data_IF_164947069902
#
_entry.id   IF_164947069902
#
_cell.length_a   1.000
_cell.length_b   1.000
_cell.length_c   1.000
_cell.angle_alpha   90.00
_cell.angle_beta   90.00
_cell.angle_gamma   90.00
#
_symmetry.space_group_name_H-M   'P 1'
#
loop_
_entity.id
_entity.type
_entity.pdbx_description
1 polymer ?
#
# COMPACT_ATOMS: atom_id res chain seq x y z
N UNK A 1 -2.19 -2.01 -30.68
CA UNK A 1 -3.31 -2.67 -30.18
C UNK A 1 -4.14 -1.56 -29.39
N UNK A 2 -3.80 -1.44 -28.20
CA UNK A 2 -4.63 -0.47 -27.48
C UNK A 2 -4.75 1.21 -28.09
N UNK A 3 -3.31 1.24 -28.15
CA UNK A 3 -3.20 3.05 -28.48
C UNK A 3 -3.75 3.17 -30.16
N UNK A 4 -3.75 2.15 -30.63
CA UNK A 4 -4.11 2.53 -32.30
C UNK A 4 -5.98 2.70 -32.03
N UNK A 5 -6.22 1.98 -31.45
CA UNK A 5 -7.84 2.09 -30.67
C UNK A 5 -8.08 3.51 -30.13
N UNK A 6 -7.30 3.84 -29.44
CA UNK A 6 -7.89 5.44 -28.35
C UNK A 6 -7.59 6.22 -29.45
N UNK A 7 -6.78 6.24 -30.51
CA UNK A 7 -6.47 7.36 -31.34
C UNK A 7 -7.64 7.25 -32.28
N UNK A 8 -8.42 6.56 -32.58
CA UNK A 8 -9.14 6.19 -33.50
C UNK A 8 -10.59 6.48 -33.09
N UNK A 9 -10.93 6.23 -32.01
CA UNK A 9 -12.15 6.72 -31.25
C UNK A 9 -12.08 8.23 -31.09
N UNK A 10 -10.57 8.18 -30.68
CA UNK A 10 -10.96 10.64 -30.39
C UNK A 10 -10.81 11.03 -31.65
N UNK A 11 -10.54 10.20 -32.78
CA UNK A 11 -10.64 11.14 -34.15
C UNK A 11 -12.12 10.63 -34.75
N UNK A 12 -12.95 9.49 -34.45
CA UNK A 12 -14.10 9.52 -35.05
C UNK A 12 -15.36 9.35 -34.12
N UNK A 13 -14.74 10.24 -32.75
CA UNK A 13 -15.66 10.83 -31.86
C UNK A 13 -16.17 9.61 -30.95
N UNK A 14 -17.26 9.94 -29.66
CA UNK A 14 -18.03 9.59 -28.80
C UNK A 14 -18.66 8.06 -29.40
N UNK A 15 -20.00 7.93 -30.40
CA UNK A 15 -20.26 7.12 -31.05
C UNK A 15 -20.31 6.00 -32.20
N UNK A 16 -18.61 6.19 -32.33
CA UNK A 16 -17.90 5.56 -33.45
C UNK A 16 -18.02 3.95 -33.13
N UNK A 17 -17.56 3.28 -34.08
CA UNK A 17 -17.57 1.81 -33.66
C UNK A 17 -16.33 1.47 -32.58
N UNK A 18 -15.04 2.08 -33.02
CA UNK A 18 -13.96 1.73 -32.26
C UNK A 18 -13.97 2.79 -30.75
N UNK A 19 -14.58 3.80 -30.52
CA UNK A 19 -15.08 4.27 -29.01
C UNK A 19 -16.03 3.31 -28.02
N UNK A 20 -17.39 2.67 -29.03
CA UNK A 20 -17.74 1.14 -28.22
C UNK A 20 -16.96 0.40 -27.91
N UNK A 21 -15.94 -0.04 -29.05
CA UNK A 21 -14.69 -1.08 -28.26
C UNK A 21 -14.28 -1.19 -27.56
N UNK A 22 -13.54 0.45 -27.65
CA UNK A 22 -12.81 1.09 -26.48
C UNK A 22 -12.98 0.59 -24.94
N UNK A 23 -14.53 1.30 -24.88
CA UNK A 23 -15.45 1.25 -23.66
C UNK A 23 -15.65 0.11 -22.88
N UNK A 24 -15.73 -0.94 -24.09
CA UNK A 24 -15.69 -2.58 -23.59
C UNK A 24 -14.43 -3.02 -23.35
N UNK A 25 -13.32 -2.67 -23.92
CA UNK A 25 -12.02 -2.99 -23.54
C UNK A 25 -11.86 -2.59 -22.40
N UNK A 26 -12.06 -1.19 -21.77
CA UNK A 26 -11.51 -0.51 -20.57
C UNK A 26 -12.65 -1.13 -19.68
N UNK A 27 -13.43 -1.00 -19.64
CA UNK A 27 -14.39 -2.15 -19.05
C UNK A 27 -14.10 -3.33 -18.49
N UNK A 28 -14.07 -4.30 -19.42
CA UNK A 28 -13.40 -5.97 -19.17
C UNK A 28 -12.40 -5.58 -18.23
N UNK A 29 -11.65 -4.77 -18.77
CA UNK A 29 -9.78 -4.59 -17.94
C UNK A 29 -10.15 -4.19 -16.58
N UNK A 30 -11.05 -3.32 -16.49
CA UNK A 30 -11.56 -3.03 -15.30
C UNK A 30 -12.23 -3.72 -14.02
N UNK A 31 -13.27 -4.53 -15.12
CA UNK A 31 -13.61 -5.76 -14.66
C UNK A 31 -12.61 -6.93 -13.89
N UNK A 32 -11.83 -7.40 -14.71
CA UNK A 32 -10.96 -8.05 -14.51
C UNK A 32 -9.83 -7.75 -13.54
N UNK A 33 -9.40 -6.63 -13.44
CA UNK A 33 -8.67 -6.31 -11.93
C UNK A 33 -9.52 -6.05 -10.92
N UNK A 34 -10.80 -5.57 -11.10
CA UNK A 34 -11.88 -6.38 -10.05
C UNK A 34 -12.14 -7.09 -9.86
N UNK A 35 -12.25 -8.25 -10.61
CA UNK A 35 -12.33 -10.09 -9.90
C UNK A 35 -10.76 -10.26 -9.82
N UNK A 36 -10.03 -9.78 -10.07
CA UNK A 36 -8.77 -10.36 -9.25
C UNK A 36 -8.09 -9.98 -7.92
N UNK A 37 -8.42 -8.30 -7.79
CA UNK A 37 -8.72 -7.54 -6.63
C UNK A 37 -9.53 -8.73 -5.69
N UNK A 38 -10.57 -9.19 -5.64
CA UNK A 38 -11.29 -9.23 -4.88
C UNK A 38 -11.23 -11.00 -4.66
N UNK A 39 -10.74 -11.72 -5.85
CA UNK A 39 -10.04 -13.06 -5.37
C UNK A 39 -9.30 -13.14 -4.31
N UNK A 40 -8.04 -11.78 -4.58
CA UNK A 40 -7.01 -11.52 -3.77
C UNK A 40 -8.08 -11.25 -2.54
N UNK A 41 -8.47 -10.57 -2.30
CA UNK A 41 -9.19 -10.21 -0.85
C UNK A 41 -9.53 -11.33 0.11
N UNK A 42 -10.38 -12.38 -1.11
CA UNK A 42 -10.92 -13.71 -0.18
C UNK A 42 -10.07 -14.13 -0.21
N UNK A 43 -9.01 -14.46 -0.47
CA UNK A 43 -7.55 -15.32 -0.02
C UNK A 43 -7.03 -15.19 0.64
N UNK A 44 -6.94 -13.93 0.78
CA UNK A 44 -6.15 -13.27 2.22
C UNK A 44 -6.97 -13.27 3.67
N UNK A 45 -8.57 -13.37 3.05
CA UNK A 45 -9.54 -14.23 4.60
C UNK A 45 -9.19 -15.30 4.54
N UNK A 46 -8.96 -16.20 3.76
CA UNK A 46 -8.92 -17.65 3.93
C UNK A 46 -7.51 -17.95 4.45
N UNK A 47 -6.34 -17.31 3.57
CA UNK A 47 -5.31 -18.26 4.24
C UNK A 47 -4.24 -16.25 4.88
N UNK A 48 -4.94 -16.25 6.14
CA UNK A 48 -4.08 -14.77 6.67
C UNK A 48 -2.63 -14.66 6.86
N UNK A 49 -1.99 -13.96 6.01
CA UNK A 49 -0.49 -14.08 6.45
C UNK A 49 0.44 -15.41 6.11
N UNK A 50 -0.65 -16.09 5.00
CA UNK A 50 0.24 -17.73 4.97
C UNK A 50 1.35 -17.23 3.54
N UNK A 51 2.29 -17.54 3.78
CA UNK A 51 3.44 -17.51 2.53
C UNK A 51 3.91 -18.96 1.84
N UNK A 52 3.89 -19.18 0.50
CA UNK A 52 4.52 -20.13 0.01
C UNK A 52 5.81 -19.64 -0.03
N UNK A 53 6.60 -20.92 0.38
CA UNK A 53 8.11 -21.10 0.16
C UNK A 53 8.14 -21.90 -1.04
N UNK A 54 9.53 -21.44 -1.93
CA UNK A 54 10.10 -21.92 -3.11
C UNK A 54 10.62 -23.14 -2.67
N UNK A 55 10.88 -24.30 -3.39
CA UNK A 55 11.65 -25.38 -3.14
C UNK A 55 13.26 -25.21 -3.12
N UNK A 56 13.68 -24.08 -4.21
CA UNK A 56 14.94 -23.99 -4.52
C UNK A 56 15.05 -22.88 -3.82
N UNK A 57 14.70 -22.25 -2.67
CA UNK A 57 15.54 -21.42 -1.62
C UNK A 57 15.02 -21.85 -0.44
N UNK A 58 16.32 -21.64 0.43
CA UNK A 58 16.47 -21.61 1.58
C UNK A 58 15.54 -20.67 2.25
N UNK A 59 14.64 -21.48 3.12
CA UNK A 59 14.10 -20.37 4.17
C UNK A 59 14.37 -19.48 4.85
N UNK A 60 15.60 -20.05 5.63
CA UNK A 60 16.69 -19.16 6.61
C UNK A 60 16.64 -17.86 5.70
N UNK A 61 17.27 -17.94 4.46
CA UNK A 61 17.66 -16.86 3.59
C UNK A 61 16.60 -16.03 3.31
N UNK A 62 15.26 -16.57 2.59
CA UNK A 62 14.40 -15.98 2.64
C UNK A 62 13.58 -14.66 3.75
N UNK A 63 13.71 -15.15 4.85
CA UNK A 63 13.08 -15.07 5.97
C UNK A 63 14.12 -14.37 7.20
N UNK A 64 15.00 -14.09 6.69
CA UNK A 64 16.53 -13.49 7.38
C UNK A 64 16.12 -12.09 8.31
N UNK A 65 15.13 -11.46 7.58
CA UNK A 65 14.51 -10.07 7.91
C UNK A 65 13.55 -10.04 9.25
N UNK A 66 13.00 -11.48 9.29
CA UNK A 66 11.82 -11.84 10.06
C UNK A 66 12.04 -12.32 11.59
N UNK A 67 11.46 -12.29 12.40
CA UNK A 67 11.74 -12.64 13.86
C UNK A 67 10.10 -13.43 14.37
N UNK A 68 10.91 -14.58 15.22
CA UNK A 68 9.75 -15.19 15.65
C UNK A 68 9.49 -14.92 17.31
N UNK A 69 8.11 -14.18 17.38
CA UNK A 69 7.76 -13.74 18.80
C UNK A 69 7.36 -14.97 19.39
N UNK A 70 7.32 -15.15 20.47
CA UNK A 70 6.25 -15.77 21.51
C UNK A 70 4.67 -15.80 21.78
N UNK A 71 4.50 -13.84 21.77
CA UNK A 71 3.48 -13.33 21.76
C UNK A 71 3.43 -12.07 21.10
N UNK A 72 3.16 -11.85 20.09
CA UNK A 72 2.96 -10.03 19.16
C UNK A 72 2.78 -9.11 20.87
N UNK A 73 1.78 -9.32 21.67
CA UNK A 73 1.43 -8.61 23.15
C UNK A 73 1.88 -8.47 23.88
N UNK A 74 2.71 -9.17 24.43
CA UNK A 74 3.34 -9.42 25.40
C UNK A 74 5.29 -9.26 25.53
N UNK A 75 5.51 -9.87 24.35
CA UNK A 75 7.30 -10.11 23.95
C UNK A 75 7.65 -8.77 23.35
N UNK A 76 8.86 -8.12 23.94
CA UNK A 76 9.54 -6.89 23.58
C UNK A 76 9.51 -6.57 22.33
N UNK A 77 9.69 -6.00 21.45
CA UNK A 77 10.19 -5.42 20.13
C UNK A 77 11.02 -4.30 20.49
N UNK A 78 12.35 -5.15 19.77
CA UNK A 78 13.55 -3.61 20.04
C UNK A 78 13.32 -2.98 18.74
N UNK A 79 13.51 -1.88 18.92
CA UNK A 79 13.57 -1.10 17.60
C UNK A 79 14.43 -0.75 16.84
N UNK A 80 15.59 -0.82 17.66
CA UNK A 80 17.24 -0.28 16.90
C UNK A 80 17.87 -0.77 16.61
N UNK A 81 17.16 -2.79 16.07
CA UNK A 81 17.57 -3.77 15.33
C UNK A 81 17.20 -2.90 14.30
N UNK A 82 16.12 -2.40 13.98
CA UNK A 82 15.54 -2.08 12.47
C UNK A 82 16.10 -1.15 11.94
N UNK A 83 16.68 -0.13 12.48
CA UNK A 83 17.70 1.49 12.44
C UNK A 83 17.47 1.25 10.81
N UNK A 84 18.91 0.15 10.12
CA UNK A 84 19.28 -0.32 9.42
C UNK A 84 18.41 -0.51 7.95
N UNK A 85 17.34 -1.01 8.25
CA UNK A 85 16.06 -1.03 7.17
C UNK A 85 15.45 0.38 7.40
N UNK A 86 15.15 1.85 7.90
CA UNK A 86 14.49 2.57 8.42
C UNK A 86 14.94 3.27 6.74
N UNK A 87 13.85 3.62 6.06
CA UNK A 87 13.92 4.39 4.71
C UNK A 87 14.66 5.83 5.01
N UNK A 88 15.29 6.68 4.10
CA UNK A 88 16.14 7.96 4.12
C UNK A 88 15.12 8.85 4.80
N UNK A 89 13.80 8.70 4.60
CA UNK A 89 13.29 10.11 5.41
C UNK A 89 12.83 10.15 6.72
N UNK A 90 12.75 9.00 7.26
CA UNK A 90 12.05 8.59 8.62
C UNK A 90 13.19 9.53 9.82
N UNK A 91 14.06 9.89 9.40
CA UNK A 91 14.99 10.70 10.07
C UNK A 91 15.29 12.02 9.83
N UNK A 92 14.05 12.87 8.71
CA UNK A 92 13.40 13.67 9.01
C UNK A 92 12.13 14.54 9.39
N UNK A 93 11.54 13.58 9.81
CA UNK A 93 9.90 13.63 10.26
C UNK A 93 10.25 14.16 11.91
N UNK A 94 9.69 15.08 11.75
CA UNK A 94 9.56 15.60 13.45
C UNK A 94 8.84 14.44 14.23
N UNK A 95 10.30 14.01 15.40
CA UNK A 95 9.74 12.98 16.65
C UNK A 95 8.76 14.13 18.03
N UNK A 96 7.06 13.94 17.93
CA UNK A 96 7.11 14.85 18.96
C UNK A 96 6.65 13.53 20.12
N UNK A 97 7.44 13.87 21.20
CA UNK A 97 6.95 12.62 22.27
C UNK A 97 5.94 12.65 23.12
N UNK A 98 5.24 13.57 23.61
CA UNK A 98 4.27 13.94 24.02
C UNK A 98 3.75 14.56 23.02
N UNK A 99 2.63 13.68 22.61
CA UNK A 99 1.59 14.41 21.47
C UNK A 99 0.48 14.92 22.24
N UNK A 100 -0.01 14.99 23.36
CA UNK A 100 -0.92 15.52 24.09
C UNK A 100 -0.74 16.59 24.62
N UNK A 101 0.25 16.58 25.47
CA UNK A 101 0.85 17.78 26.20
C UNK A 101 1.02 18.73 24.75
N UNK A 102 2.16 18.68 23.86
CA UNK A 102 2.30 19.51 22.36
C UNK A 102 1.05 20.15 22.04
N UNK A 103 0.24 19.16 21.81
CA UNK A 103 -1.16 19.90 20.65
C UNK A 103 -2.13 21.01 21.99
N UNK A 104 -2.03 20.41 23.24
CA UNK A 104 -2.87 21.68 23.96
C UNK A 104 -1.90 22.52 24.26
N UNK A 105 -0.29 22.82 24.02
CA UNK A 105 0.00 24.07 24.28
C UNK A 105 -0.01 24.91 22.76
N UNK A 106 -0.18 24.25 21.89
CA UNK A 106 -0.11 24.83 20.62
C UNK A 106 -1.44 24.97 20.16
N UNK A 107 -2.57 24.34 20.75
CA UNK A 107 -3.72 24.93 20.50
C UNK A 107 -4.25 26.44 21.57
N UNK A 108 -3.46 26.36 22.50
CA UNK A 108 -3.33 27.94 23.31
C UNK A 108 -2.47 28.68 22.82
N UNK A 109 -1.84 28.79 22.16
CA UNK A 109 -0.99 29.71 21.80
C UNK A 109 -1.76 30.57 20.40
N UNK A 110 -1.95 29.38 19.73
CA UNK A 110 -2.98 29.77 18.63
C UNK A 110 -4.59 30.62 18.88
N UNK A 111 -5.04 30.10 20.33
CA UNK A 111 -5.53 31.36 20.60
C UNK A 111 -5.97 32.00 21.03
N UNK A 112 -4.57 32.42 21.99
CA UNK A 112 -4.14 33.53 22.29
C UNK A 112 -3.08 34.60 21.31
N UNK A 113 -3.75 34.14 20.13
CA UNK A 113 -3.04 34.95 19.02
C UNK A 113 -1.76 35.28 19.07
N UNK A 114 -1.25 33.77 18.73
CA UNK A 114 0.47 33.90 18.65
C UNK A 114 1.16 34.28 17.36
N UNK A 115 1.60 35.51 17.56
CA UNK A 115 2.50 36.57 16.67
C UNK A 115 1.83 36.93 15.36
#
# INVERSE_FOLDING_TARGET
CYKVLARAAAKNGPSSAEARLLDRWERLGQAKIAVQIKDEVEDDKEFPDEIELYPGVAARERLAKYRGLKSLRTSEWVEDEDRAYEPEDWRRLLRVPDYQGSRSRFTREALVGGV
#
